data_IF_016580107930
#
_entry.id   IF_016580107930
#
_cell.length_a   1.000
_cell.length_b   1.000
_cell.length_c   1.000
_cell.angle_alpha   90.00
_cell.angle_beta   90.00
_cell.angle_gamma   90.00
#
_symmetry.space_group_name_H-M   'P 1'
#
loop_
_entity.id
_entity.type
_entity.pdbx_description
1 polymer ?
#
# COMPACT_ATOMS: atom_id res chain seq x y z
N UNK A 1 -4.17 11.04 12.20
CA UNK A 1 -3.47 10.83 11.29
C UNK A 1 -3.32 11.40 9.90
N UNK A 2 -2.46 12.02 9.11
CA UNK A 2 -2.01 12.73 8.10
C UNK A 2 -1.51 11.45 7.71
N UNK A 3 -1.66 11.44 5.85
CA UNK A 3 -1.23 10.37 4.91
C UNK A 3 0.65 10.13 5.55
N UNK A 4 1.32 10.70 5.51
CA UNK A 4 2.65 10.37 5.47
C UNK A 4 3.19 9.17 7.08
N UNK A 5 1.76 9.69 8.18
CA UNK A 5 1.53 8.87 9.41
C UNK A 5 1.01 7.69 9.36
N UNK A 6 0.11 7.43 8.30
CA UNK A 6 -0.48 6.41 8.16
C UNK A 6 0.94 5.25 7.53
N UNK A 7 1.43 6.15 6.64
CA UNK A 7 2.56 5.03 5.41
C UNK A 7 3.84 5.13 6.59
N UNK A 8 3.90 5.86 7.39
CA UNK A 8 4.76 5.36 8.51
C UNK A 8 4.71 4.17 9.49
N UNK A 9 3.19 4.30 9.92
CA UNK A 9 2.83 3.02 10.72
C UNK A 9 2.59 2.09 9.91
N UNK A 10 2.65 2.16 8.49
CA UNK A 10 2.28 0.47 7.63
C UNK A 10 3.42 0.58 7.61
N UNK A 11 4.71 1.24 7.17
CA UNK A 11 6.25 0.70 7.33
C UNK A 11 6.96 0.38 8.96
N UNK A 12 6.44 0.39 9.50
CA UNK A 12 6.60 0.02 11.04
C UNK A 12 5.80 -1.26 11.36
N UNK A 13 5.04 -2.01 10.64
CA UNK A 13 3.80 -2.94 11.26
C UNK A 13 2.56 -2.49 12.17
N UNK A 14 2.47 -1.48 11.68
CA UNK A 14 1.17 -0.60 12.89
C UNK A 14 -0.11 -0.16 12.31
N UNK A 15 -1.05 -0.48 12.83
CA UNK A 15 -2.19 0.48 12.19
C UNK A 15 -2.34 1.77 12.22
N UNK A 16 -2.86 2.61 11.44
CA UNK A 16 -3.16 3.75 11.27
C UNK A 16 -4.59 3.88 10.17
N UNK A 17 -4.61 5.47 10.41
CA UNK A 17 -5.90 5.73 9.53
C UNK A 17 -6.17 7.42 9.52
N UNK A 18 -6.31 7.97 8.40
CA UNK A 18 -6.31 8.87 8.12
C UNK A 18 -7.36 9.56 8.65
N UNK A 19 -7.96 11.06 8.55
CA UNK A 19 -9.63 11.47 9.35
C UNK A 19 -10.57 10.77 8.28
N UNK A 20 -10.40 10.93 7.40
CA UNK A 20 -11.88 10.49 6.71
C UNK A 20 -11.50 9.08 6.18
N UNK A 21 -10.56 8.07 6.57
CA UNK A 21 -10.54 6.61 6.25
C UNK A 21 -9.99 6.26 4.58
N UNK A 22 -9.56 7.66 4.16
CA UNK A 22 -9.16 7.00 3.07
C UNK A 22 -7.81 6.13 2.97
N UNK A 23 -6.88 6.54 3.17
CA UNK A 23 -6.28 5.51 3.69
C UNK A 23 -5.65 5.23 4.81
N UNK A 24 -5.42 3.58 4.98
CA UNK A 24 -5.05 2.81 6.74
C UNK A 24 -4.33 1.89 6.06
N UNK A 25 -3.76 1.47 7.39
CA UNK A 25 -2.99 0.23 7.75
C UNK A 25 -3.41 -0.40 8.18
N UNK A 26 -2.87 -1.57 8.54
CA UNK A 26 -3.22 -2.83 9.48
C UNK A 26 -1.92 -3.57 10.00
N UNK A 27 -2.56 -4.04 11.21
CA UNK A 27 -1.20 -5.02 11.79
C UNK A 27 -0.68 -6.12 10.71
N UNK A 28 -1.31 -6.51 9.95
CA UNK A 28 -1.16 -7.93 8.82
C UNK A 28 -0.36 -7.74 7.98
N UNK A 29 0.29 -5.83 7.83
CA UNK A 29 0.74 -5.49 7.30
C UNK A 29 0.23 -4.71 5.51
N UNK A 30 -1.26 -4.83 5.75
CA UNK A 30 -1.64 -3.78 4.69
C UNK A 30 -1.84 -2.83 4.30
N UNK A 31 -1.52 -2.04 3.43
CA UNK A 31 -1.73 -0.28 3.32
C UNK A 31 -3.18 -0.63 2.39
N UNK A 32 -4.35 0.44 2.45
CA UNK A 32 -5.14 0.24 1.59
C UNK A 32 -5.39 1.63 1.31
N UNK A 33 -6.08 1.97 -0.40
CA UNK A 33 -6.52 3.43 -0.64
C UNK A 33 -7.97 2.66 -0.54
N UNK A 34 -8.73 3.33 0.72
CA UNK A 34 -10.12 2.79 0.65
C UNK A 34 -10.31 1.15 0.71
N UNK A 35 -11.11 0.99 -0.18
CA UNK A 35 -10.66 -0.76 -0.01
C UNK A 35 -10.31 -1.72 -0.54
N UNK A 36 -8.57 -1.05 -1.62
CA UNK A 36 -7.72 -1.29 -2.52
C UNK A 36 -6.53 -1.66 -1.70
N UNK A 37 -6.13 -2.85 -1.93
CA UNK A 37 -4.97 -3.03 -1.12
C UNK A 37 -3.78 -2.30 -1.95
N UNK A 38 -3.41 -1.55 -1.42
CA UNK A 38 -1.93 -0.76 -2.64
C UNK A 38 -0.53 -1.41 -2.07
N UNK A 39 -0.13 -1.54 -0.65
CA UNK A 39 0.96 -1.82 0.04
C UNK A 39 0.63 -3.20 0.39
N UNK A 40 1.51 -3.68 0.63
CA UNK A 40 1.60 -5.01 2.12
C UNK A 40 2.87 -5.16 2.29
N UNK A 41 3.55 -6.04 3.01
CA UNK A 41 5.00 -6.83 3.70
C UNK A 41 4.72 -8.15 3.01
N UNK A 42 6.11 -8.18 2.81
CA UNK A 42 6.65 -9.42 2.13
C UNK A 42 7.88 -9.83 3.09
N UNK A 43 8.10 -11.42 2.81
CA UNK A 43 9.57 -11.36 4.01
C UNK A 43 10.83 -10.93 3.04
N UNK A 44 10.84 -10.44 1.96
CA UNK A 44 11.63 -9.83 1.33
C UNK A 44 11.64 -7.72 1.64
N UNK A 45 10.89 -8.16 2.58
CA UNK A 45 10.62 -6.10 2.50
C UNK A 45 8.93 -5.70 2.47
N UNK A 46 8.88 -4.72 2.36
CA UNK A 46 7.34 -3.93 1.67
C UNK A 46 7.56 -3.31 0.27
N UNK A 47 6.32 -3.41 -0.59
CA UNK A 47 6.43 -3.13 -1.53
C UNK A 47 4.71 -2.67 -2.06
N UNK A 48 4.76 -1.86 -3.04
CA UNK A 48 3.71 -0.84 -3.24
C UNK A 48 3.35 -1.34 -4.76
N UNK A 49 1.90 -1.79 -5.05
CA UNK A 49 1.42 -1.82 -6.44
C UNK A 49 1.19 -0.71 -7.62
N UNK A 50 1.71 -0.66 -8.66
CA UNK A 50 1.12 0.05 -9.33
C UNK A 50 0.39 0.94 -9.98
N UNK A 51 -0.82 1.30 -9.17
CA UNK A 51 -2.21 1.47 -9.16
C UNK A 51 -2.01 3.64 -9.84
N UNK A 52 -1.22 3.70 -10.52
CA UNK A 52 -0.65 4.74 -10.96
C UNK A 52 -1.43 4.71 -12.61
N UNK A 53 -1.34 5.84 -12.99
CA UNK A 53 -0.99 6.04 -15.06
C UNK A 53 -0.36 5.44 -15.53
N UNK A 54 1.28 5.28 -14.85
CA UNK A 54 1.87 4.65 -15.13
C UNK A 54 1.88 2.78 -15.07
N UNK A 55 0.64 2.60 -14.35
CA UNK A 55 0.32 1.28 -14.14
C UNK A 55 -1.19 1.09 -14.38
N UNK A 56 -1.46 0.23 -13.75
CA UNK A 56 -3.11 0.21 -13.54
C UNK A 56 -3.94 1.76 -13.03
N UNK A 57 -3.94 2.27 -13.68
CA UNK A 57 -4.88 3.41 -12.71
C UNK A 57 -6.21 2.99 -12.10
N UNK A 58 -6.09 3.57 -11.03
CA UNK A 58 -7.40 2.86 -10.09
C UNK A 58 -8.59 5.01 -9.78
N UNK A 59 -7.52 5.58 -9.16
CA UNK A 59 -8.32 6.97 -9.16
C UNK A 59 -7.21 8.07 -8.90
N UNK A 60 -7.78 9.09 -8.91
CA UNK A 60 -6.50 10.31 -8.30
C UNK A 60 -5.88 9.99 -6.85
N UNK A 61 -6.68 9.79 -5.89
CA UNK A 61 -6.60 9.69 -4.54
C UNK A 61 -5.85 8.22 -4.50
N UNK A 62 -5.96 7.53 -5.06
CA UNK A 62 -5.35 6.02 -5.09
C UNK A 62 -3.87 6.18 -5.35
N UNK A 63 -3.67 7.25 -6.79
CA UNK A 63 -2.10 7.18 -7.52
C UNK A 63 -1.80 8.22 -6.19
N UNK A 64 -2.10 9.00 -5.84
CA UNK A 64 -1.64 10.06 -4.69
C UNK A 64 -0.89 9.40 -3.45
N UNK A 65 -1.95 8.46 -3.10
CA UNK A 65 -1.30 7.39 -1.79
C UNK A 65 -0.16 6.35 -2.15
N UNK A 66 -0.51 6.07 -3.87
CA UNK A 66 0.80 5.39 -4.38
C UNK A 66 2.19 6.16 -3.58
N UNK A 67 1.93 7.14 -4.53
CA UNK A 67 2.80 7.87 -4.84
C UNK A 67 3.67 8.70 -3.67
N UNK A 68 2.97 8.33 -2.88
CA UNK A 68 3.27 9.06 -0.72
C UNK A 68 4.00 7.36 -0.68
N UNK A 69 3.69 6.58 -0.48
CA UNK A 69 4.58 5.26 -0.27
C UNK A 69 5.33 4.55 -0.72
N UNK A 70 5.73 5.01 -2.32
CA UNK A 70 6.43 4.68 -2.75
C UNK A 70 8.22 5.86 -2.11
N UNK A 71 7.91 6.69 -1.52
CA UNK A 71 9.03 6.62 -1.38
C UNK A 71 9.77 6.59 0.04
N UNK A 72 8.59 5.36 0.54
CA UNK A 72 9.60 3.96 1.48
C UNK A 72 9.64 3.14 1.40
N UNK A 73 9.30 2.32 0.31
CA UNK A 73 8.67 1.35 -0.62
C UNK A 73 9.08 1.02 -2.02
N UNK A 74 9.84 0.40 -2.35
CA UNK A 74 9.61 -0.20 -3.93
C UNK A 74 8.33 -0.10 -4.87
N UNK A 75 8.18 0.64 -5.46
CA UNK A 75 6.74 0.38 -6.54
C UNK A 75 7.10 -1.10 -7.37
N UNK A 76 6.12 -1.28 -7.81
CA UNK A 76 6.37 -3.20 -8.36
C UNK A 76 5.01 -2.70 -9.14
N UNK A 77 5.02 -3.91 -10.73
CA UNK A 77 4.01 -3.76 -11.25
C UNK A 77 2.59 -4.67 -10.85
N UNK A 78 1.29 -4.18 -11.01
CA UNK A 78 0.28 -4.12 -10.57
C UNK A 78 0.09 -6.39 -10.51
N UNK A 79 0.37 -6.45 -11.97
CA UNK A 79 0.42 -7.97 -11.63
C UNK A 79 1.68 -8.95 -10.76
N UNK A 80 2.88 -7.98 -10.84
CA UNK A 80 3.65 -8.38 -9.95
C UNK A 80 2.88 -8.30 -8.02
N UNK A 81 2.48 -7.13 -8.14
CA UNK A 81 1.83 -7.15 -6.37
C UNK A 81 0.78 -7.77 -6.34
N UNK A 82 0.18 -8.43 -7.43
CA UNK A 82 -0.91 -9.92 -7.27
C UNK A 82 -0.63 -10.72 -6.77
N UNK A 83 0.50 -11.35 -7.58
CA UNK A 83 1.55 -12.77 -7.34
C UNK A 83 1.94 -12.42 -5.88
N UNK A 84 2.41 -11.58 -5.24
CA UNK A 84 3.20 -11.44 -4.38
C UNK A 84 1.78 -11.51 -3.04
N UNK A 85 1.03 -11.03 -3.16
CA UNK A 85 -0.21 -11.14 -2.39
C UNK A 85 -1.14 -12.79 -2.08
N UNK A 86 -0.81 -12.84 -3.51
CA UNK A 86 -1.11 -14.60 -3.57
C UNK A 86 -0.39 -15.65 -2.62
N UNK A 87 1.37 -15.13 -2.89
CA UNK A 87 1.72 -16.18 -2.02
C UNK A 87 1.73 -16.26 -0.69
N UNK A 88 1.27 -14.26 -0.19
CA UNK A 88 1.74 -14.14 1.24
C UNK A 88 -0.13 -15.39 1.24
N UNK A 89 -0.92 -15.10 0.70
CA UNK A 89 -1.87 -16.04 1.13
C UNK A 89 -2.19 -18.02 1.12
N UNK A 90 -0.36 -17.89 1.08
CA UNK A 90 -0.67 -19.62 1.11
C UNK A 90 0.61 -20.08 2.34
N UNK A 91 1.17 -18.41 3.06
CA UNK A 91 1.80 -18.58 4.35
C UNK A 91 1.24 -18.74 5.40
#
# INVERSE_FOLDING_TARGET
MNKSQVISAWSNGRSGRTANGSLTSSTDGTLRSYNLVIGIHTANGFIVGDFTSSGTYYSNTTSTHVGNASQVAPIVSVDDFKVAQTELAWL
#
